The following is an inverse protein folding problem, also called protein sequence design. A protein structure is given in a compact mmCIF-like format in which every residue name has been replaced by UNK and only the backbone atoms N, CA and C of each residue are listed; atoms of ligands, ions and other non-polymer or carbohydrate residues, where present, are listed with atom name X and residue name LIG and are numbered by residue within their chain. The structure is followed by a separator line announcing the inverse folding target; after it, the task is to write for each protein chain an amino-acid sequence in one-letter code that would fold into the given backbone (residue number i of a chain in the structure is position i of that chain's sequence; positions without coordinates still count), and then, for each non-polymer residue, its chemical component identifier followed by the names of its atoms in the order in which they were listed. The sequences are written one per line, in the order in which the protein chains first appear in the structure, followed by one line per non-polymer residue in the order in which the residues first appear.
data_IF_660609554163
#
_entry.id   IF_660609554163
#
_cell.length_a   1.000
_cell.length_b   1.000
_cell.length_c   1.000
_cell.angle_alpha   90.00
_cell.angle_beta   90.00
_cell.angle_gamma   90.00
#
_symmetry.space_group_name_H-M   'P 1'
#
loop_
_entity.id
_entity.type
_entity.pdbx_description
1 polymer ?
#
# COMPACT_ATOMS: atom_id res chain seq x y z
N UNK A 1 14.66 13.82 -3.24
CA UNK A 1 14.68 12.51 -3.24
C UNK A 1 16.36 12.18 -3.08
N UNK A 2 16.62 10.88 -2.86
CA UNK A 2 17.77 10.04 -1.98
C UNK A 2 18.68 10.19 -3.76
N UNK A 3 20.24 10.87 -3.17
CA UNK A 3 21.06 10.43 -4.63
C UNK A 3 21.52 9.74 -4.67
N UNK A 4 21.22 8.37 -3.48
CA UNK A 4 21.37 7.21 -2.99
C UNK A 4 20.75 6.25 -2.66
N UNK A 5 20.89 4.85 -2.51
CA UNK A 5 20.33 4.01 -1.27
C UNK A 5 20.55 4.48 0.08
N UNK A 6 21.85 4.19 0.08
CA UNK A 6 22.73 4.48 1.72
C UNK A 6 22.73 5.96 1.73
N UNK A 7 21.87 7.24 0.93
CA UNK A 7 21.72 8.04 1.48
C UNK A 7 20.29 8.10 2.23
N UNK A 8 19.12 7.53 1.85
CA UNK A 8 18.01 7.36 2.42
C UNK A 8 18.47 6.44 4.14
N UNK A 9 19.21 5.39 3.88
CA UNK A 9 19.45 4.75 5.21
C UNK A 9 19.81 5.78 6.02
N UNK A 10 20.76 6.78 5.95
CA UNK A 10 21.91 7.46 6.85
C UNK A 10 19.93 8.48 7.36
N UNK A 11 19.69 9.40 6.46
CA UNK A 11 18.55 9.79 6.82
C UNK A 11 17.40 9.33 7.90
N UNK A 12 17.27 7.42 7.46
CA UNK A 12 16.31 7.29 8.33
C UNK A 12 16.67 7.14 10.09
N UNK A 13 18.27 6.80 9.63
CA UNK A 13 19.12 6.41 11.34
C UNK A 13 19.72 8.15 11.63
N UNK A 14 19.71 8.91 11.03
CA UNK A 14 19.52 10.15 11.93
C UNK A 14 17.73 10.54 12.10
N UNK A 15 16.97 10.38 11.56
CA UNK A 15 15.89 10.85 12.21
C UNK A 15 15.87 10.07 13.48
N UNK A 16 16.05 8.70 13.69
CA UNK A 16 15.72 8.08 15.03
C UNK A 16 15.99 9.04 16.23
N UNK A 17 17.12 10.03 16.02
CA UNK A 17 17.65 10.80 17.54
C UNK A 17 16.62 11.94 17.64
N UNK A 18 15.73 12.15 16.50
CA UNK A 18 15.09 13.38 16.68
C UNK A 18 14.10 13.40 17.95
N UNK A 19 13.93 14.39 18.47
CA UNK A 19 12.36 14.32 19.17
C UNK A 19 11.33 14.11 18.77
N UNK A 20 10.60 13.00 19.51
CA UNK A 20 8.85 13.25 18.97
C UNK A 20 7.67 14.04 18.25
N UNK A 21 7.92 15.06 19.24
CA UNK A 21 7.31 16.66 18.50
C UNK A 21 7.98 17.50 17.32
N UNK A 22 9.30 17.12 17.10
CA UNK A 22 10.46 17.51 15.80
C UNK A 22 9.41 16.85 14.95
N UNK A 23 9.60 15.40 14.53
CA UNK A 23 9.33 14.47 13.87
C UNK A 23 7.44 14.74 13.64
N UNK A 24 7.16 14.43 14.54
CA UNK A 24 5.39 14.84 14.29
C UNK A 24 4.94 16.18 13.62
N UNK A 25 5.82 17.62 13.85
CA UNK A 25 5.63 18.84 13.47
C UNK A 25 6.25 18.68 11.68
N UNK A 26 7.29 17.94 11.49
CA UNK A 26 7.54 18.25 9.98
C UNK A 26 6.63 17.38 8.90
N UNK A 27 6.52 16.10 9.75
CA UNK A 27 5.03 15.29 9.55
C UNK A 27 3.93 15.83 8.82
N UNK A 28 3.15 16.91 10.10
CA UNK A 28 2.58 17.79 9.33
C UNK A 28 2.29 18.69 8.31
N UNK A 29 3.72 19.37 8.50
CA UNK A 29 4.16 20.54 7.54
C UNK A 29 4.32 19.70 6.46
N UNK A 30 4.66 18.23 6.03
CA UNK A 30 5.28 17.65 5.18
C UNK A 30 3.71 17.21 4.30
N UNK A 31 2.73 16.93 5.13
CA UNK A 31 1.15 17.01 4.44
C UNK A 31 0.68 18.36 4.14
N UNK A 32 0.82 18.95 4.68
CA UNK A 32 0.39 20.24 4.35
C UNK A 32 0.63 20.49 3.35
N UNK A 33 2.00 21.08 3.06
CA UNK A 33 2.61 21.32 1.53
C UNK A 33 2.71 20.03 0.55
N UNK A 34 2.26 19.17 0.64
CA UNK A 34 1.86 18.27 -0.41
C UNK A 34 0.42 18.43 -0.29
N UNK A 35 -0.76 18.81 0.13
CA UNK A 35 -1.87 19.09 -0.22
C UNK A 35 -2.20 20.37 -1.21
N UNK A 36 -1.33 21.15 -0.68
CA UNK A 36 -1.25 22.92 -1.15
C UNK A 36 -0.98 22.79 -2.80
N UNK A 37 0.42 21.62 -3.08
CA UNK A 37 0.94 21.39 -4.09
C UNK A 37 -0.28 20.64 -4.85
N UNK A 38 -0.92 19.29 -4.33
CA UNK A 38 -1.58 19.19 -5.02
C UNK A 38 -3.14 19.93 -5.50
N UNK A 39 -3.32 19.95 -4.49
CA UNK A 39 -4.77 21.81 -5.25
C UNK A 39 -4.35 22.70 -5.87
N UNK A 40 -3.22 23.18 -6.70
CA UNK A 40 -2.78 23.74 -6.84
C UNK A 40 -1.87 23.01 -8.37
N UNK A 41 -2.16 21.98 -8.24
CA UNK A 41 -1.35 21.35 -9.64
C UNK A 41 -2.50 21.52 -10.96
N UNK A 42 -2.14 21.79 -11.58
CA UNK A 42 -2.74 22.55 -13.01
C UNK A 42 -3.33 20.83 -13.52
N UNK A 43 -4.70 20.82 -14.06
CA UNK A 43 -5.73 19.70 -14.35
C UNK A 43 -5.15 18.89 -15.64
N UNK A 44 -4.62 20.07 -16.62
CA UNK A 44 -3.93 19.20 -17.42
C UNK A 44 -2.94 18.45 -17.51
N UNK A 45 -2.15 18.64 -16.34
CA UNK A 45 -0.71 18.23 -15.73
C UNK A 45 -1.02 16.64 -15.28
N UNK A 46 -2.30 16.35 -14.92
CA UNK A 46 -2.48 14.98 -13.88
C UNK A 46 -1.78 14.00 -14.66
N UNK A 47 -2.65 13.97 -16.12
CA UNK A 47 -1.78 12.62 -16.87
C UNK A 47 -0.83 12.54 -17.69
N UNK A 48 0.22 13.53 -17.01
CA UNK A 48 1.68 13.26 -17.53
C UNK A 48 2.41 12.60 -16.88
N UNK A 49 3.50 11.92 -17.55
CA UNK A 49 4.40 10.70 -16.59
C UNK A 49 5.29 11.69 -15.76
N UNK A 50 5.61 10.93 -15.12
CA UNK A 50 6.30 11.34 -14.18
C UNK A 50 7.03 9.95 -13.42
N UNK A 51 8.83 10.65 -13.35
CA UNK A 51 9.38 9.28 -13.14
C UNK A 51 9.13 8.66 -11.63
N UNK A 52 8.48 7.88 -10.99
CA UNK A 52 8.76 7.51 -10.06
C UNK A 52 9.89 6.88 -9.38
N UNK A 53 10.99 7.83 -9.03
CA UNK A 53 12.15 7.28 -7.78
C UNK A 53 12.02 6.94 -6.89
N UNK A 54 12.37 5.80 -6.33
CA UNK A 54 13.21 5.00 -5.07
C UNK A 54 14.86 4.91 -5.25
N UNK A 55 15.30 5.46 -6.10
CA UNK A 55 16.98 5.62 -6.45
C UNK A 55 17.50 4.83 -7.02
N UNK A 56 16.45 4.17 -8.42
CA UNK A 56 16.86 2.91 -9.24
C UNK A 56 17.45 3.71 -10.36
N UNK A 57 17.85 3.22 -10.95
CA UNK A 57 18.67 3.62 -12.64
C UNK A 57 17.40 3.66 -13.52
N UNK A 58 16.50 3.07 -13.78
CA UNK A 58 15.17 3.18 -14.64
C UNK A 58 13.93 3.26 -13.80
N UNK A 59 13.85 3.90 -13.37
CA UNK A 59 12.30 4.70 -12.79
C UNK A 59 10.65 4.01 -13.22
N UNK A 60 10.27 3.25 -13.19
CA UNK A 60 8.92 3.45 -13.70
C UNK A 60 8.24 4.73 -13.87
N UNK A 61 7.70 4.85 -14.61
CA UNK A 61 6.98 6.26 -15.00
C UNK A 61 5.58 5.48 -14.56
N UNK A 62 4.73 6.37 -13.90
CA UNK A 62 3.63 6.83 -13.53
C UNK A 62 2.67 8.19 -13.91
N UNK A 63 1.26 8.15 -14.12
CA UNK A 63 0.77 9.29 -14.30
C UNK A 63 0.97 10.33 -12.78
N UNK A 64 1.30 11.70 -13.01
CA UNK A 64 1.26 12.54 -11.67
C UNK A 64 0.04 11.95 -10.77
N UNK A 65 -1.25 11.70 -11.34
CA UNK A 65 -2.33 11.12 -10.48
C UNK A 65 -2.39 10.27 -9.53
N UNK A 66 -1.56 9.16 -10.03
CA UNK A 66 -1.03 7.86 -9.44
C UNK A 66 0.10 8.53 -8.25
N UNK A 67 0.86 9.12 -7.96
CA UNK A 67 1.61 10.27 -6.82
C UNK A 67 0.40 9.94 -5.68
N UNK A 68 -0.76 10.61 -5.77
CA UNK A 68 -1.88 11.06 -4.67
C UNK A 68 -2.25 9.79 -4.29
N UNK A 69 -2.43 8.82 -5.28
CA UNK A 69 -2.97 7.21 -5.10
C UNK A 69 -1.60 6.63 -3.98
N UNK A 70 -0.59 6.88 -4.46
CA UNK A 70 0.57 5.94 -3.80
C UNK A 70 0.81 6.91 -2.46
N UNK A 71 0.63 7.94 -2.03
CA UNK A 71 0.80 9.08 -0.82
C UNK A 71 -0.12 8.30 -0.15
N UNK A 72 -1.43 7.97 -0.40
CA UNK A 72 -2.60 7.96 0.04
C UNK A 72 -2.46 6.28 0.88
N UNK A 73 -1.50 5.61 0.08
CA UNK A 73 -1.26 3.99 0.04
C UNK A 73 -0.64 3.87 1.24
N UNK A 74 0.35 5.07 1.25
CA UNK A 74 1.67 5.18 2.26
C UNK A 74 1.02 5.40 3.74
N UNK A 75 0.08 6.87 3.59
CA UNK A 75 -0.63 7.25 4.79
C UNK A 75 -1.42 5.98 5.79
N UNK A 76 -2.00 5.25 4.94
CA UNK A 76 -3.36 4.13 5.74
C UNK A 76 -2.29 3.51 5.80
N UNK A 77 -1.29 2.63 5.33
CA UNK A 77 -0.87 1.29 5.98
C UNK A 77 0.42 1.84 6.95
N UNK A 78 0.66 3.14 6.62
CA UNK A 78 1.32 3.49 7.85
C UNK A 78 0.59 4.11 9.00
N UNK A 79 -0.05 4.19 9.44
CA UNK A 79 -1.23 5.20 9.94
C UNK A 79 -1.27 3.69 10.66
N UNK A 80 -1.80 2.80 10.33
CA UNK A 80 -2.17 1.04 10.79
C UNK A 80 -0.90 0.90 11.99
N UNK A 81 0.49 0.91 11.05
CA UNK A 81 1.51 0.39 11.71
C UNK A 81 1.82 1.51 12.89
N UNK A 82 1.38 2.81 13.20
CA UNK A 82 1.21 3.89 14.33
C UNK A 82 0.83 2.49 15.97
N UNK A 83 0.15 1.50 15.33
CA UNK A 83 -0.35 0.57 16.63
C UNK A 83 -1.25 1.20 17.62
N UNK A 84 -1.75 2.52 17.13
CA UNK A 84 -2.98 2.92 18.08
C UNK A 84 -4.05 2.24 17.60
N UNK A 85 -5.59 3.02 17.73
CA UNK A 85 -6.68 2.80 17.92
C UNK A 85 -6.77 2.27 16.37
N UNK A 86 -6.48 2.55 15.11
CA UNK A 86 -6.29 2.64 13.66
C UNK A 86 -6.13 1.63 12.85
N UNK A 87 -7.13 0.73 12.25
CA UNK A 87 -6.93 -0.33 11.85
C UNK A 87 -7.24 -0.37 10.80
N UNK A 88 -7.35 -1.34 9.58
CA UNK A 88 -7.70 -1.83 8.33
C UNK A 88 -9.11 -1.86 8.00
N UNK A 89 -10.32 -2.04 9.05
CA UNK A 89 -11.24 -1.88 9.53
C UNK A 89 -11.73 -0.08 9.29
N UNK A 90 -10.87 0.71 9.80
CA UNK A 90 -11.84 1.81 9.32
C UNK A 90 -10.79 3.30 8.06
N UNK A 91 -10.25 2.06 7.64
CA UNK A 91 -9.61 2.67 5.83
C UNK A 91 -10.99 2.95 5.36
N UNK A 92 -11.34 4.14 4.46
CA UNK A 92 -12.38 4.43 3.24
C UNK A 92 -12.48 3.51 2.96
N UNK A 93 -14.02 2.43 2.77
CA UNK A 93 -14.28 1.62 2.01
C UNK A 93 -13.95 2.01 0.64
N UNK A 94 -14.06 2.52 -0.18
CA UNK A 94 -13.52 2.96 -1.68
C UNK A 94 -12.20 2.85 -1.49
N UNK A 95 -11.38 3.66 -0.95
CA UNK A 95 -9.79 3.34 -0.51
C UNK A 95 -9.04 2.09 -0.66
N UNK A 96 -10.37 1.84 0.68
CA UNK A 96 -9.66 0.08 0.92
C UNK A 96 -10.29 -1.22 -0.02
N UNK A 97 -10.60 -0.85 -1.10
CA UNK A 97 -11.08 -1.62 -2.24
C UNK A 97 -9.95 -1.30 -3.35
N UNK A 98 -10.18 0.06 -3.39
CA UNK A 98 -9.02 0.65 -4.48
C UNK A 98 -7.10 -0.10 -4.56
N UNK A 99 -6.85 -0.18 -2.69
CA UNK A 99 -5.72 -0.74 -2.25
C UNK A 99 -5.71 -2.00 -2.20
N UNK A 100 -6.96 -2.96 -1.95
CA UNK A 100 -6.93 -4.39 -2.14
C UNK A 100 -6.39 -4.40 -4.08
N UNK A 101 -7.22 -4.38 -4.84
CA UNK A 101 -7.15 -4.19 -6.46
C UNK A 101 -5.16 -3.94 -6.35
N UNK A 102 -4.97 -3.03 -5.74
CA UNK A 102 -3.45 -2.48 -6.00
C UNK A 102 -2.42 -3.23 -5.92
N UNK A 103 -2.54 -3.95 -4.05
CA UNK A 103 -1.74 -5.11 -4.11
C UNK A 103 -2.04 -6.71 -4.78
N UNK A 104 -3.13 -7.16 -4.58
CA UNK A 104 -3.92 -8.04 -5.47
C UNK A 104 -3.02 -8.16 -6.91
N UNK A 105 -2.85 -6.84 -7.97
CA UNK A 105 -2.38 -7.03 -9.19
C UNK A 105 -1.08 -7.20 -8.99
N UNK A 106 -0.10 -6.60 -8.14
CA UNK A 106 0.97 -6.48 -7.77
C UNK A 106 1.99 -7.89 -7.49
N UNK A 107 0.72 -8.57 -6.55
CA UNK A 107 1.37 -10.54 -5.81
C UNK A 107 1.03 -11.25 -7.36
N UNK A 108 0.30 -10.21 -8.43
CA UNK A 108 0.03 -11.14 -9.50
C UNK A 108 0.99 -11.09 -10.50
N UNK A 109 1.83 -9.82 -10.55
CA UNK A 109 2.71 -9.59 -11.08
C UNK A 109 4.18 -10.63 -10.41
N UNK A 110 3.96 -10.66 -9.52
CA UNK A 110 5.08 -11.41 -9.08
C UNK A 110 4.88 -13.22 -9.01
N UNK A 111 3.74 -13.65 -9.62
CA UNK A 111 3.63 -15.03 -8.91
C UNK A 111 3.44 -15.60 -8.27
N UNK A 112 2.23 -14.69 -7.40
CA UNK A 112 1.60 -15.10 -6.58
C UNK A 112 0.42 -16.02 -7.04
N UNK A 113 -0.16 -17.29 -6.75
CA UNK A 113 -1.13 -17.89 -6.72
C UNK A 113 -2.16 -17.92 -5.63
N UNK A 114 -3.23 -17.44 -5.89
CA UNK A 114 -4.83 -17.46 -4.88
C UNK A 114 -5.25 -16.76 -5.65
N UNK A 115 -6.55 -17.13 -5.44
CA UNK A 115 -8.11 -16.46 -5.66
C UNK A 115 -8.52 -15.67 -3.59
N UNK A 116 -8.81 -14.93 -4.56
CA UNK A 116 -9.19 -13.86 -3.30
C UNK A 116 -11.17 -13.83 -3.30
N UNK A 117 -11.46 -14.03 -2.32
CA UNK A 117 -13.04 -13.84 -1.96
C UNK A 117 -13.35 -12.57 -0.28
N UNK A 118 -14.14 -12.28 -0.89
CA UNK A 118 -14.05 -11.37 0.02
C UNK A 118 -15.75 -11.56 1.16
N UNK A 119 -15.44 -11.92 2.41
CA UNK A 119 -16.78 -12.35 3.21
C UNK A 119 -18.05 -11.40 3.28
N UNK A 120 -17.54 -9.84 3.41
CA UNK A 120 -18.21 -8.12 2.80
C UNK A 120 -18.28 -7.82 1.66
N UNK A 121 -17.93 -8.91 0.96
CA UNK A 121 -17.89 -7.97 -0.30
C UNK A 121 -19.08 -9.41 -1.55
N UNK A 122 -20.07 -9.49 -1.70
CA UNK A 122 -20.23 -10.08 -2.51
C UNK A 122 -20.38 -9.80 -3.95
N UNK A 123 -19.07 -10.71 -4.70
CA UNK A 123 -18.99 -10.31 -5.85
C UNK A 123 -17.61 -10.57 -6.10
N UNK A 124 -16.84 -10.62 -4.75
CA UNK A 124 -14.83 -11.07 -4.54
C UNK A 124 -14.54 -10.28 -5.95
N UNK A 125 -13.17 -9.54 -5.11
CA UNK A 125 -12.44 -9.16 -6.05
C UNK A 125 -11.25 -10.28 -6.18
N UNK A 126 -10.89 -10.99 -6.97
CA UNK A 126 -10.21 -12.43 -7.20
C UNK A 126 -9.11 -11.96 -8.47
N UNK A 127 -8.04 -12.17 -7.82
CA UNK A 127 -7.01 -12.61 -8.82
C UNK A 127 -7.91 -14.01 -9.46
N UNK A 128 -8.25 -14.43 -10.57
CA UNK A 128 -8.74 -15.53 -11.25
C UNK A 128 -7.85 -15.81 -12.25
N UNK A 129 -7.03 -16.30 -11.95
CA UNK A 129 -6.83 -16.95 -13.17
C UNK A 129 -7.42 -18.26 -13.01
N UNK A 130 -8.17 -18.83 -14.36
CA UNK A 130 -8.48 -20.39 -13.78
C UNK A 130 -7.70 -20.79 -14.03
N UNK A 131 -7.75 -22.11 -13.11
CA UNK A 131 -7.25 -22.89 -12.03
C UNK A 131 -7.43 -23.49 -10.90
N UNK A 132 -6.70 -24.62 -10.37
CA UNK A 132 -7.16 -24.86 -9.07
C UNK A 132 -6.12 -24.16 -8.06
N UNK A 133 -6.62 -22.98 -7.91
CA UNK A 133 -5.67 -22.03 -7.10
C UNK A 133 -6.78 -22.19 -5.64
N UNK A 134 -5.52 -22.32 -4.39
CA UNK A 134 -6.08 -22.35 -3.05
C UNK A 134 -6.85 -20.92 -2.94
N UNK A 135 -8.55 -20.95 -3.10
CA UNK A 135 -9.44 -19.93 -2.66
C UNK A 135 -9.03 -19.16 -1.14
N UNK A 136 -8.42 -18.19 -1.09
CA UNK A 136 -8.19 -17.39 0.21
C UNK A 136 -9.69 -16.78 0.59
N UNK A 137 -10.62 -16.63 1.99
CA UNK A 137 -11.40 -15.85 2.02
C UNK A 137 -11.08 -15.04 3.68
N UNK A 138 -11.94 -13.79 3.86
CA UNK A 138 -11.83 -13.02 4.95
C UNK A 138 -12.61 -11.48 5.03
N UNK A 139 -12.70 -10.96 5.76
CA UNK A 139 -13.04 -9.26 5.03
C UNK A 139 -12.21 -8.38 4.03
N UNK A 140 -12.47 -7.69 3.90
CA UNK A 140 -11.86 -6.83 3.36
C UNK A 140 -10.41 -6.14 3.66
N UNK A 141 -10.91 -6.00 5.38
CA UNK A 141 -9.66 -5.35 6.49
C UNK A 141 -8.64 -6.69 6.79
N UNK A 142 -9.28 -7.75 6.94
CA UNK A 142 -8.57 -9.27 7.19
C UNK A 142 -7.76 -9.25 6.11
N UNK A 143 -8.18 -9.33 4.31
CA UNK A 143 -7.35 -9.50 3.37
C UNK A 143 -6.29 -8.31 3.27
N UNK A 144 -6.56 -7.03 3.58
CA UNK A 144 -5.37 -6.02 3.46
C UNK A 144 -4.19 -6.06 4.45
N UNK A 145 -4.52 -6.33 5.81
CA UNK A 145 -3.56 -6.95 6.63
C UNK A 145 -2.74 -7.97 6.43
N UNK A 146 -3.56 -9.06 5.85
CA UNK A 146 -2.42 -10.39 5.26
C UNK A 146 -1.81 -9.76 3.73
N UNK A 147 -2.35 -9.08 2.68
CA UNK A 147 -2.15 -8.62 1.42
C UNK A 147 -0.25 -7.65 2.14
N UNK A 148 -0.97 -6.88 2.88
CA UNK A 148 0.29 -5.95 3.58
C UNK A 148 1.46 -6.74 4.51
N UNK A 149 1.50 -7.84 4.56
CA UNK A 149 1.90 -9.19 5.68
C UNK A 149 2.01 -8.03 7.06
N UNK A 150 1.38 -7.20 7.99
CA UNK A 150 0.80 -7.08 8.85
C UNK A 150 0.06 -8.10 9.96
N UNK A 151 -0.92 -9.07 9.40
CA UNK A 151 -1.33 -10.07 10.43
C UNK A 151 -2.42 -10.46 9.25
N UNK A 152 -2.47 -12.03 9.75
CA UNK A 152 -2.69 -13.44 8.82
C UNK A 152 -4.43 -13.20 9.61
N UNK A 153 -4.50 -12.64 10.52
CA UNK A 153 -5.96 -13.15 11.56
C UNK A 153 -7.45 -12.65 10.67
N UNK A 154 -8.12 -13.36 10.60
CA UNK A 154 -9.42 -13.54 10.00
C UNK A 154 -9.30 -13.90 8.63
N UNK A 155 -8.05 -14.46 7.95
CA UNK A 155 -8.14 -14.90 6.56
C UNK A 155 -7.77 -16.36 6.64
N UNK A 156 -8.56 -17.38 6.01
CA UNK A 156 -8.56 -19.20 5.82
C UNK A 156 -8.80 -19.35 4.98
N UNK A 157 -7.86 -20.64 4.26
CA UNK A 157 -8.23 -20.99 3.15
C UNK A 157 -9.48 -22.31 2.62
N UNK A 158 -10.22 -21.96 2.02
CA UNK A 158 -11.36 -22.84 2.09
C UNK A 158 -11.33 -23.88 1.53
N UNK A 159 -10.35 -24.79 1.15
CA UNK A 159 -10.03 -25.78 0.83
C UNK A 159 -9.40 -26.43 2.16
N UNK A 160 -8.82 -25.87 3.44
CA UNK A 160 -8.46 -25.95 4.19
C UNK A 160 -6.91 -26.28 4.26
N UNK A 161 -5.99 -25.96 4.93
CA UNK A 161 -4.43 -26.19 4.83
C UNK A 161 -4.14 -24.71 5.06
N UNK A 162 -2.75 -24.19 4.86
CA UNK A 162 -1.80 -23.58 5.52
C UNK A 162 -2.18 -21.96 3.94
N UNK A 163 -2.62 -20.56 4.68
CA UNK A 163 -2.44 -19.75 3.48
C UNK A 163 -1.42 -19.42 2.81
N UNK A 164 -1.93 -19.18 1.53
CA UNK A 164 -0.34 -19.41 0.61
C UNK A 164 0.98 -17.90 1.11
N UNK A 165 1.69 -18.77 1.31
CA UNK A 165 3.06 -17.71 0.93
C UNK A 165 3.13 -16.45 0.31
N UNK A 166 3.35 -15.11 0.76
CA UNK A 166 3.53 -14.01 0.09
C UNK A 166 4.85 -13.84 -0.72
N UNK A 167 5.18 -13.14 -1.32
CA UNK A 167 6.01 -12.70 -1.99
C UNK A 167 6.60 -11.64 -1.10
N UNK A 168 7.69 -11.37 -0.49
CA UNK A 168 8.25 -10.13 -0.17
C UNK A 168 8.36 -8.88 -0.42
N UNK A 169 7.94 -7.71 -0.15
CA UNK A 169 7.83 -6.18 -0.32
C UNK A 169 9.47 -6.24 -0.31
N UNK A 170 10.24 -6.02 -1.75
CA UNK A 170 11.46 -5.58 -1.79
C UNK A 170 11.08 -4.78 -3.23
#
# INVERSE_FOLDING_TARGET
MYPSPGAREADIMAGVTRPAEVVLADAVEASRRFLVEAHSFPESCWPNEVAFTSGRPNPPLVSAERIVELRLTEVEIHHVDLDLVYSFADVPVLLAGRLLVDFVERYDRKGAHFALELDDSPGGVGCVKSGDLPVVRGSLAAALAWLTGRSSEGMRCTRGGRLPELPTFG
#
